data_IF_459122939518
#
_entry.id   IF_459122939518
#
_cell.length_a   1.000
_cell.length_b   1.000
_cell.length_c   1.000
_cell.angle_alpha   90.00
_cell.angle_beta   90.00
_cell.angle_gamma   90.00
#
_symmetry.space_group_name_H-M   'P 1'
#
loop_
_entity.id
_entity.type
_entity.pdbx_description
1 polymer ?
#
# COMPACT_ATOMS: atom_id res chain seq x y z
N UNK A 1 -6.56 -30.89 5.24
CA UNK A 1 -6.32 -30.91 3.67
C UNK A 1 -7.22 -29.49 3.81
N UNK A 2 -8.48 -29.02 4.23
CA UNK A 2 -9.28 -28.10 4.16
C UNK A 2 -8.82 -26.62 4.50
N UNK A 3 -7.63 -26.90 5.57
CA UNK A 3 -6.73 -25.49 6.12
C UNK A 3 -5.84 -24.93 5.03
N UNK A 4 -5.00 -25.71 4.07
CA UNK A 4 -4.23 -25.21 3.22
C UNK A 4 -5.44 -24.80 1.56
N UNK A 5 -6.58 -24.98 1.44
CA UNK A 5 -7.46 -24.75 0.81
C UNK A 5 -7.95 -23.30 1.19
N UNK A 6 -8.45 -22.90 2.08
CA UNK A 6 -8.66 -21.64 2.93
C UNK A 6 -7.58 -20.79 2.16
N UNK A 7 -5.93 -21.25 2.78
CA UNK A 7 -5.12 -20.21 2.74
C UNK A 7 -5.31 -19.77 1.08
N UNK A 8 -5.51 -20.69 0.22
CA UNK A 8 -5.02 -20.48 -1.10
C UNK A 8 -5.88 -19.75 -1.36
N UNK A 9 -7.47 -19.85 -1.45
CA UNK A 9 -8.73 -18.73 -1.46
C UNK A 9 -8.54 -17.32 -1.37
N UNK A 10 -7.79 -17.12 0.39
CA UNK A 10 -7.53 -15.93 0.95
C UNK A 10 -6.79 -15.26 -0.36
N UNK A 11 -5.53 -16.47 -0.22
CA UNK A 11 -4.44 -15.18 -1.28
C UNK A 11 -4.48 -14.82 -2.48
N UNK A 12 -5.77 -15.97 -3.56
CA UNK A 12 -6.29 -15.34 -4.87
C UNK A 12 -6.87 -13.72 -4.19
N UNK A 13 -7.72 -13.83 -3.14
CA UNK A 13 -8.33 -12.52 -2.72
C UNK A 13 -7.68 -11.14 -2.40
N UNK A 14 -6.73 -11.73 -1.61
CA UNK A 14 -5.80 -10.72 -1.58
C UNK A 14 -5.31 -10.20 -2.90
N UNK A 15 -4.41 -10.76 -3.42
CA UNK A 15 -3.98 -10.72 -5.08
C UNK A 15 -5.36 -9.81 -5.47
N UNK A 16 -6.36 -10.55 -6.28
CA UNK A 16 -7.23 -9.33 -6.75
C UNK A 16 -7.50 -7.95 -6.23
N UNK A 17 -7.72 -8.17 -4.64
CA UNK A 17 -7.79 -6.61 -4.24
C UNK A 17 -6.50 -5.42 -4.58
N UNK A 18 -5.61 -6.58 -4.40
CA UNK A 18 -3.93 -5.72 -4.35
C UNK A 18 -4.23 -5.19 -6.08
N UNK A 19 -4.89 -5.86 -6.65
CA UNK A 19 -4.54 -5.39 -8.31
C UNK A 19 -5.65 -4.04 -8.52
N UNK A 20 -6.64 -4.27 -8.26
CA UNK A 20 -7.50 -3.10 -7.96
C UNK A 20 -6.44 -2.24 -7.25
N UNK A 21 -5.79 -1.95 -6.17
CA UNK A 21 -5.12 -1.14 -5.82
C UNK A 21 -4.42 -0.09 -6.61
N UNK A 22 -3.59 -1.45 -7.13
CA UNK A 22 -2.62 -0.73 -8.70
C UNK A 22 -3.21 0.23 -9.46
N UNK A 23 -4.78 -0.76 -9.86
CA UNK A 23 -5.22 0.06 -10.89
C UNK A 23 -5.56 1.57 -10.52
N UNK A 24 -6.09 1.37 -9.85
CA UNK A 24 -6.17 2.79 -8.52
C UNK A 24 -4.98 3.69 -8.29
N UNK A 25 -3.89 3.23 -8.17
CA UNK A 25 -2.78 3.48 -7.72
C UNK A 25 -1.94 4.38 -9.37
N UNK A 26 -2.21 3.57 -10.32
CA UNK A 26 -1.86 4.36 -11.55
C UNK A 26 -3.14 5.54 -12.46
N UNK A 27 -4.00 5.46 -11.95
CA UNK A 27 -4.93 5.80 -12.49
C UNK A 27 -5.74 7.15 -11.65
N UNK A 28 -5.52 7.27 -10.32
CA UNK A 28 -6.10 8.34 -9.42
C UNK A 28 -5.25 8.56 -8.56
N UNK A 29 -4.70 8.08 -7.58
CA UNK A 29 -3.22 8.42 -6.85
C UNK A 29 -1.95 7.28 -6.31
N UNK A 30 -0.99 7.88 -6.50
CA UNK A 30 0.03 7.25 -5.84
C UNK A 30 -0.12 6.56 -4.47
N UNK A 31 -0.70 7.27 -2.97
CA UNK A 31 -0.89 6.38 -2.61
C UNK A 31 -1.59 5.45 -2.35
N UNK A 32 -2.77 5.20 -3.65
CA UNK A 32 -3.37 3.37 -3.46
C UNK A 32 -1.87 2.51 -3.54
N UNK A 33 -1.09 2.84 -4.05
CA UNK A 33 -0.07 1.51 -3.80
C UNK A 33 0.35 0.91 -2.68
N UNK A 34 0.28 2.21 -1.93
CA UNK A 34 0.29 1.51 -0.48
C UNK A 34 -0.47 0.00 0.21
N UNK A 35 -1.65 0.82 -0.23
CA UNK A 35 -2.93 0.04 -0.13
C UNK A 35 -2.73 -1.33 -0.79
N UNK A 36 -2.26 -1.04 -1.95
CA UNK A 36 -2.06 -2.76 -2.47
C UNK A 36 -0.69 -3.65 -2.48
N UNK A 37 0.54 -2.80 -1.56
CA UNK A 37 1.22 -3.52 -1.13
C UNK A 37 0.75 -4.12 0.20
N UNK A 38 -0.06 -3.61 1.21
CA UNK A 38 -0.77 -3.70 2.59
C UNK A 38 -1.66 -5.42 2.78
N UNK A 39 -2.05 -5.17 1.27
CA UNK A 39 -3.23 -6.07 0.87
C UNK A 39 -2.17 -7.55 0.83
N UNK A 40 -1.60 -7.16 -0.09
CA UNK A 40 -0.35 -8.11 -0.48
C UNK A 40 0.38 -8.82 0.51
N UNK A 41 0.87 -8.53 1.33
CA UNK A 41 1.40 -8.66 2.79
C UNK A 41 0.74 -9.56 3.67
N UNK A 42 -0.43 -8.89 3.72
CA UNK A 42 -1.69 -9.28 4.61
C UNK A 42 -1.78 -10.97 4.29
N UNK A 43 -2.10 -10.91 2.77
CA UNK A 43 -2.01 -12.22 2.01
C UNK A 43 -0.14 -13.25 1.54
N UNK A 44 0.27 -12.61 2.76
CA UNK A 44 1.64 -13.34 2.16
C UNK A 44 2.13 -13.86 3.95
N UNK A 45 1.68 -13.36 4.81
CA UNK A 45 1.86 -13.47 6.33
C UNK A 45 1.02 -15.05 6.93
N UNK A 46 0.15 -15.32 5.76
CA UNK A 46 -0.57 -16.31 6.32
C UNK A 46 -0.23 -17.48 5.92
N UNK A 47 1.12 -17.44 5.75
CA UNK A 47 1.51 -18.75 4.93
C UNK A 47 3.06 -18.78 5.82
N UNK A 48 3.58 -19.85 6.77
CA UNK A 48 4.48 -19.02 7.82
C UNK A 48 6.14 -19.28 6.44
N UNK A 49 6.09 -20.03 5.33
CA UNK A 49 7.07 -19.85 5.02
C UNK A 49 7.63 -18.51 3.92
N UNK A 50 6.40 -17.80 3.64
CA UNK A 50 6.75 -16.22 3.11
C UNK A 50 6.30 -14.98 4.23
N UNK A 51 6.04 -15.74 5.65
CA UNK A 51 5.90 -14.54 6.41
C UNK A 51 6.74 -13.61 6.84
N UNK A 52 8.03 -13.38 6.61
CA UNK A 52 9.26 -12.79 6.56
C UNK A 52 8.97 -12.07 5.53
N UNK A 53 8.47 -11.85 4.18
CA UNK A 53 8.36 -11.37 2.82
C UNK A 53 7.19 -10.44 3.23
N UNK A 54 5.81 -11.27 4.08
CA UNK A 54 4.68 -10.33 4.24
C UNK A 54 5.01 -8.60 4.86
N UNK A 55 5.82 -9.71 6.11
CA UNK A 55 6.50 -8.18 6.95
C UNK A 55 7.38 -7.43 6.50
N UNK A 56 8.51 -8.01 5.32
CA UNK A 56 9.14 -7.09 4.61
C UNK A 56 8.28 -6.02 3.94
N UNK A 57 7.00 -6.56 3.23
CA UNK A 57 6.23 -5.52 2.45
C UNK A 57 4.73 -4.75 2.88
N UNK A 58 4.71 -5.01 4.25
CA UNK A 58 3.95 -4.08 4.99
C UNK A 58 5.39 -2.73 5.34
N UNK A 59 6.51 -3.28 5.58
CA UNK A 59 7.15 -2.45 6.11
C UNK A 59 7.50 -1.34 4.76
N UNK A 60 7.38 -1.85 3.34
CA UNK A 60 7.46 -0.66 1.91
C UNK A 60 6.34 0.01 2.03
N UNK A 61 5.25 -0.91 2.08
CA UNK A 61 3.58 -0.49 2.18
C UNK A 61 3.96 1.12 3.21
N UNK A 62 4.15 0.82 4.35
CA UNK A 62 4.09 2.49 5.51
C UNK A 62 5.22 3.14 4.85
N UNK A 63 6.34 2.80 4.74
CA UNK A 63 6.86 3.88 4.07
C UNK A 63 6.62 4.20 2.78
N UNK A 64 6.20 3.73 1.86
CA UNK A 64 5.47 4.52 0.48
C UNK A 64 4.58 5.72 0.95
N UNK A 65 3.50 4.69 2.06
CA UNK A 65 2.29 5.56 2.43
C UNK A 65 3.26 7.18 2.93
N UNK A 66 3.94 7.26 4.23
CA UNK A 66 4.70 8.07 5.19
C UNK A 66 5.71 9.09 3.88
N UNK A 67 6.20 8.42 2.78
CA UNK A 67 7.02 8.99 1.60
C UNK A 67 5.59 9.85 0.65
N UNK A 68 5.09 9.36 0.05
CA UNK A 68 4.06 9.59 -0.58
C UNK A 68 3.51 11.23 0.20
N UNK A 69 2.62 11.10 1.16
CA UNK A 69 1.68 11.62 2.01
C UNK A 69 2.51 13.00 2.33
N UNK A 70 4.27 12.01 2.66
CA UNK A 70 4.68 13.48 3.10
C UNK A 70 4.76 14.34 2.51
N UNK A 71 5.74 14.12 1.16
CA UNK A 71 5.77 15.21 -0.24
C UNK A 71 4.51 15.78 -0.27
N UNK A 72 2.92 15.87 -0.61
CA UNK A 72 1.71 16.23 -0.69
C UNK A 72 1.74 16.99 0.33
N UNK A 73 1.53 16.80 1.43
CA UNK A 73 1.60 17.61 2.94
C UNK A 73 2.72 18.79 2.82
N UNK A 74 3.86 18.36 2.69
CA UNK A 74 4.65 19.38 2.09
C UNK A 74 4.68 20.03 0.83
N UNK A 75 4.27 20.02 -0.20
CA UNK A 75 4.04 20.69 -1.11
C UNK A 75 2.73 21.62 -1.06
N UNK A 76 1.72 21.03 -0.13
CA UNK A 76 0.77 21.92 -0.18
C UNK A 76 0.65 23.34 0.61
N UNK A 77 1.64 23.29 1.94
CA UNK A 77 2.32 24.11 3.11
C UNK A 77 2.94 24.95 2.14
N UNK A 78 3.58 24.22 1.40
CA UNK A 78 4.80 25.31 0.34
C UNK A 78 4.06 26.63 -0.27
N UNK A 79 2.98 25.76 -0.73
CA UNK A 79 2.12 26.70 -1.98
C UNK A 79 1.09 27.51 -1.11
N UNK A 80 0.84 27.19 0.52
CA UNK A 80 0.45 28.02 0.86
C UNK A 80 1.30 29.46 1.50
N UNK A 81 2.26 29.13 2.10
CA UNK A 81 3.14 29.69 2.20
C UNK A 81 3.82 30.61 1.17
N UNK A 82 3.99 30.61 -0.03
CA UNK A 82 4.04 31.39 -1.15
C UNK A 82 2.94 31.94 -1.26
N UNK A 83 1.99 31.84 -0.88
CA UNK A 83 -0.04 32.11 -1.37
C UNK A 83 0.23 33.56 -0.13
N UNK A 84 1.22 33.58 1.14
CA UNK A 84 0.61 34.31 2.11
C UNK A 84 2.12 35.40 1.95
N UNK A 85 3.41 34.86 1.20
CA UNK A 85 4.52 35.68 0.83
C UNK A 85 4.01 36.97 0.10
N UNK A 86 3.37 36.58 -0.90
CA UNK A 86 2.58 37.37 -1.96
C UNK A 86 1.93 38.72 -1.43
N UNK A 87 0.95 38.39 -0.28
CA UNK A 87 0.21 39.45 0.03
C UNK A 87 1.02 40.66 1.06
#
# INVERSE_FOLDING_TARGET
MAQRLRSTAFQRLALMISLGFCLLGVGAHPLWFSAAFLFQALGLMFRPRTQIIGWVLAAVAVSWFLFVGGYEVGADLALREHAVAAH
#
